data_IF_496567641137
#
_entry.id   IF_496567641137
#
_cell.length_a   1.000
_cell.length_b   1.000
_cell.length_c   1.000
_cell.angle_alpha   90.00
_cell.angle_beta   90.00
_cell.angle_gamma   90.00
#
_symmetry.space_group_name_H-M   'P 1'
#
loop_
_entity.id
_entity.type
_entity.pdbx_description
1 polymer ?
#
# COMPACT_ATOMS: atom_id res chain seq x y z
N UNK A 1 -76.34 5.19 -8.92
CA UNK A 1 -75.28 3.72 -8.96
C UNK A 1 -73.83 4.59 -9.01
N UNK A 2 -73.18 5.51 -8.50
CA UNK A 2 -71.90 6.23 -7.63
C UNK A 2 -71.61 6.41 -5.94
N UNK A 3 -72.85 6.11 -5.23
CA UNK A 3 -72.85 6.27 -3.69
C UNK A 3 -72.59 5.64 -3.16
N UNK A 4 -72.50 4.09 -4.12
CA UNK A 4 -72.33 2.67 -3.27
C UNK A 4 -70.61 2.29 -3.67
N UNK A 5 -69.73 2.84 -4.26
CA UNK A 5 -68.38 2.64 -4.38
C UNK A 5 -67.31 3.63 -4.20
N UNK A 6 -68.13 4.51 -3.58
CA UNK A 6 -67.23 5.66 -2.06
C UNK A 6 -66.93 4.80 -1.01
N UNK A 7 -67.92 4.16 -0.42
CA UNK A 7 -68.36 3.43 0.81
C UNK A 7 -67.63 1.80 0.74
N UNK A 8 -67.04 1.33 -0.62
CA UNK A 8 -65.92 0.12 -0.63
C UNK A 8 -64.74 0.61 -0.33
N UNK A 9 -64.45 1.59 -0.97
CA UNK A 9 -63.19 1.81 -0.82
C UNK A 9 -62.36 2.81 0.90
N UNK A 10 -63.17 3.52 1.32
CA UNK A 10 -62.66 4.00 2.63
C UNK A 10 -63.05 2.44 3.77
N UNK A 11 -63.52 1.36 3.02
CA UNK A 11 -63.39 0.50 4.10
C UNK A 11 -62.07 -0.39 3.95
N UNK A 12 -61.73 -0.51 2.62
CA UNK A 12 -60.37 -1.38 2.04
C UNK A 12 -59.14 -0.22 2.90
N UNK A 13 -59.47 1.05 2.81
CA UNK A 13 -58.29 1.85 3.69
C UNK A 13 -57.54 1.55 4.59
N UNK A 14 -59.04 1.02 5.65
CA UNK A 14 -58.75 1.04 7.25
C UNK A 14 -58.18 -0.44 8.00
N UNK A 15 -57.90 -1.84 6.77
CA UNK A 15 -57.04 -2.93 7.25
C UNK A 15 -55.55 -2.84 7.46
N UNK A 16 -55.17 -1.69 6.95
CA UNK A 16 -53.37 -1.69 6.96
C UNK A 16 -52.74 -0.65 7.56
N UNK A 17 -52.89 -0.52 9.54
CA UNK A 17 -51.70 -0.37 10.31
C UNK A 17 -51.71 -1.13 11.43
N UNK A 18 -51.88 -2.59 11.59
CA UNK A 18 -51.28 -3.27 12.81
C UNK A 18 -49.66 -2.66 13.05
N UNK A 19 -49.16 -2.59 13.94
CA UNK A 19 -47.89 -2.01 14.29
C UNK A 19 -47.53 -3.40 14.97
N UNK A 20 -46.71 -4.36 13.83
CA UNK A 20 -46.02 -5.23 14.49
C UNK A 20 -44.74 -4.86 15.21
N UNK A 21 -45.10 -4.95 16.41
CA UNK A 21 -44.25 -4.93 17.44
C UNK A 21 -43.45 -5.44 17.14
N UNK A 22 -42.23 -5.64 16.79
CA UNK A 22 -41.48 -6.90 16.61
C UNK A 22 -40.81 -6.43 18.22
N UNK A 23 -41.15 -7.96 18.85
CA UNK A 23 -40.04 -8.31 20.27
C UNK A 23 -38.79 -8.15 19.85
N UNK A 24 -38.37 -6.69 20.20
CA UNK A 24 -36.70 -7.03 20.05
C UNK A 24 -36.45 -7.66 20.81
N UNK A 25 -35.67 -9.25 20.78
CA UNK A 25 -34.53 -9.76 21.71
C UNK A 25 -33.36 -8.53 22.16
N UNK A 26 -33.85 -8.41 23.32
CA UNK A 26 -32.70 -6.76 24.19
C UNK A 26 -31.65 -7.74 24.15
N UNK A 27 -30.53 -7.48 23.51
CA UNK A 27 -29.53 -8.11 23.65
C UNK A 27 -28.89 -7.26 24.71
N UNK A 28 -29.02 -8.35 25.81
CA UNK A 28 -28.16 -7.40 27.15
C UNK A 28 -27.24 -6.66 26.62
N UNK A 29 -26.73 -5.97 26.89
CA UNK A 29 -25.14 -5.08 26.66
C UNK A 29 -24.26 -5.92 27.95
N UNK A 30 -23.14 -6.37 27.36
CA UNK A 30 -22.11 -6.80 28.31
C UNK A 30 -21.70 -6.10 28.61
N UNK A 31 -21.88 -6.27 30.25
CA UNK A 31 -21.08 -5.09 30.96
C UNK A 31 -19.17 -5.39 30.79
N UNK A 32 -18.90 -4.07 30.53
CA UNK A 32 -17.57 -3.87 29.91
C UNK A 32 -16.93 -3.47 31.86
N UNK A 33 -16.18 -4.55 32.28
CA UNK A 33 -15.32 -3.93 33.61
C UNK A 33 -14.32 -3.71 33.23
N UNK A 34 -13.49 -2.97 34.45
CA UNK A 34 -12.55 -1.72 34.61
C UNK A 34 -11.91 -1.82 33.41
N UNK A 35 -11.28 -3.36 33.01
CA UNK A 35 -9.87 -3.54 32.34
C UNK A 35 -10.28 -3.34 30.80
N UNK A 36 -11.60 -3.75 30.33
CA UNK A 36 -12.22 -3.68 29.05
C UNK A 36 -12.52 -1.90 28.76
N UNK A 37 -12.79 -1.06 29.86
CA UNK A 37 -12.68 0.27 29.73
C UNK A 37 -11.30 0.64 29.49
N UNK A 38 -9.89 0.80 30.26
CA UNK A 38 -9.00 0.81 29.83
C UNK A 38 -8.26 0.66 28.66
N UNK A 39 -8.92 -0.97 28.32
CA UNK A 39 -8.34 -1.53 26.74
C UNK A 39 -9.08 -0.27 25.66
N UNK A 40 -10.15 -0.09 25.40
CA UNK A 40 -11.00 0.47 24.83
C UNK A 40 -10.61 2.25 24.84
N UNK A 41 -9.82 2.66 25.48
CA UNK A 41 -9.18 3.80 26.12
C UNK A 41 -7.85 4.27 25.25
N UNK A 42 -7.26 2.48 24.99
CA UNK A 42 -5.53 2.76 24.18
C UNK A 42 -5.97 2.53 22.75
N UNK A 43 -7.18 1.86 22.82
CA UNK A 43 -7.37 1.92 20.79
C UNK A 43 -8.41 2.74 20.23
N UNK A 44 -8.62 4.03 21.29
CA UNK A 44 -10.06 5.11 20.92
C UNK A 44 -9.58 5.88 19.44
N UNK A 45 -8.49 5.63 19.49
CA UNK A 45 -7.65 6.69 18.05
C UNK A 45 -6.85 5.60 16.95
N UNK A 46 -7.00 4.83 17.27
CA UNK A 46 -6.13 3.63 16.08
C UNK A 46 -6.98 2.93 15.27
N UNK A 47 -7.96 3.54 14.95
CA UNK A 47 -8.93 2.84 14.13
C UNK A 47 -9.48 1.58 14.05
N UNK A 48 -9.02 0.79 15.09
CA UNK A 48 -9.31 -0.58 15.30
C UNK A 48 -10.80 -0.95 15.93
N UNK A 49 -11.61 -1.62 14.77
CA UNK A 49 -12.71 -1.87 15.12
C UNK A 49 -12.73 -3.20 16.05
N UNK A 50 -13.62 -2.60 17.58
CA UNK A 50 -13.71 -3.25 18.59
C UNK A 50 -14.77 -4.00 19.33
N UNK A 51 -16.06 -3.93 18.10
CA UNK A 51 -17.40 -4.15 18.07
C UNK A 51 -17.34 -5.80 17.73
N UNK A 52 -17.34 -6.96 18.82
CA UNK A 52 -17.32 -8.34 17.88
C UNK A 52 -18.05 -8.70 19.60
N UNK A 53 -19.35 -9.59 19.43
CA UNK A 53 -20.03 -10.09 20.52
C UNK A 53 -19.81 -11.40 19.93
N UNK A 54 -19.18 -12.36 20.91
CA UNK A 54 -19.32 -14.08 20.60
C UNK A 54 -20.70 -14.43 21.18
N UNK A 55 -21.33 -15.25 20.24
CA UNK A 55 -22.66 -16.13 20.78
C UNK A 55 -21.99 -17.15 21.93
N UNK A 56 -23.08 -17.10 22.85
CA UNK A 56 -23.37 -18.05 24.13
C UNK A 56 -23.85 -19.46 23.12
N UNK A 57 -23.07 -20.27 23.73
CA UNK A 57 -23.20 -21.69 23.09
C UNK A 57 -24.39 -21.97 23.97
N UNK A 58 -24.71 -21.99 25.23
CA UNK A 58 -25.66 -22.73 26.07
C UNK A 58 -27.39 -21.71 25.54
N UNK A 59 -27.18 -20.80 24.71
CA UNK A 59 -28.57 -20.01 24.26
C UNK A 59 -29.33 -21.11 23.43
N UNK A 60 -30.39 -20.78 22.89
CA UNK A 60 -31.07 -21.34 21.32
C UNK A 60 -30.01 -20.29 19.80
N UNK A 61 -29.70 -20.90 18.99
CA UNK A 61 -29.16 -20.20 18.20
C UNK A 61 -29.75 -19.16 17.65
N UNK A 62 -29.12 -18.06 17.35
CA UNK A 62 -30.12 -16.87 16.90
C UNK A 62 -30.87 -17.59 15.39
N UNK A 63 -31.50 -16.59 14.96
CA UNK A 63 -32.01 -16.45 13.65
C UNK A 63 -30.90 -16.32 12.61
N UNK A 64 -30.71 -17.08 11.69
CA UNK A 64 -29.42 -16.65 10.47
C UNK A 64 -30.45 -15.99 9.46
N UNK A 65 -31.78 -15.26 9.71
CA UNK A 65 -32.18 -14.16 9.19
C UNK A 65 -31.74 -12.91 9.11
N UNK A 66 -30.35 -12.90 8.68
CA UNK A 66 -29.71 -11.06 8.21
C UNK A 66 -30.77 -9.89 7.55
N UNK A 67 -31.74 -9.19 8.32
CA UNK A 67 -32.59 -8.43 7.39
C UNK A 67 -31.71 -6.96 7.46
N UNK A 68 -30.39 -6.89 8.53
CA UNK A 68 -29.66 -5.46 8.30
C UNK A 68 -29.23 -4.83 7.22
N UNK A 69 -29.94 -3.99 6.84
CA UNK A 69 -29.11 -3.50 5.56
C UNK A 69 -27.72 -2.31 6.22
N UNK A 70 -26.98 -2.35 5.32
CA UNK A 70 -25.79 -1.49 5.96
C UNK A 70 -26.14 -0.14 5.82
N UNK A 71 -25.98 0.47 7.21
CA UNK A 71 -26.17 2.40 7.16
C UNK A 71 -25.08 2.71 6.18
N UNK A 72 -25.49 3.78 5.21
CA UNK A 72 -25.14 3.87 4.15
C UNK A 72 -24.25 5.58 5.09
N UNK A 73 -23.35 5.50 5.37
CA UNK A 73 -22.84 6.87 5.92
C UNK A 73 -22.68 7.69 5.32
N UNK A 74 -23.27 9.06 6.09
CA UNK A 74 -23.66 10.51 5.48
C UNK A 74 -22.42 10.96 5.03
N UNK A 75 -21.72 11.14 4.13
CA UNK A 75 -20.60 12.23 3.83
C UNK A 75 -21.43 13.61 3.67
N UNK A 76 -21.60 13.67 4.82
CA UNK A 76 -21.91 15.43 4.82
C UNK A 76 -20.02 16.09 4.70
N UNK A 77 -19.80 16.49 3.12
CA UNK A 77 -18.65 16.90 3.30
C UNK A 77 -19.58 18.31 2.97
N UNK A 78 -19.35 19.48 3.90
CA UNK A 78 -19.62 20.44 3.87
C UNK A 78 -18.43 21.15 2.98
N UNK A 79 -18.80 21.22 1.87
CA UNK A 79 -17.90 21.86 0.93
C UNK A 79 -17.62 23.81 1.40
N UNK A 80 -16.94 24.07 1.98
CA UNK A 80 -16.49 25.53 2.41
C UNK A 80 -16.05 26.01 1.06
N UNK A 81 -17.62 27.05 0.59
CA UNK A 81 -17.27 27.66 -0.57
C UNK A 81 -16.83 28.92 0.11
N UNK A 82 -15.16 29.07 0.34
CA UNK A 82 -14.64 30.53 0.32
C UNK A 82 -14.32 31.47 -1.12
N UNK A 83 -15.83 32.28 -1.39
CA UNK A 83 -15.54 33.39 -1.90
C UNK A 83 -14.42 34.41 -1.91
N UNK A 84 -13.07 33.90 -2.26
CA UNK A 84 -12.10 35.04 -2.11
C UNK A 84 -12.14 36.00 -3.69
N UNK A 85 -12.60 37.22 -3.55
CA UNK A 85 -12.16 37.98 -4.58
C UNK A 85 -11.09 37.43 -5.95
N UNK A 86 -11.29 37.06 -6.87
CA UNK A 86 -10.68 36.19 -7.70
C UNK A 86 -9.63 36.87 -7.96
N UNK A 87 -9.45 38.22 -8.51
CA UNK A 87 -7.85 38.58 -8.70
C UNK A 87 -7.21 38.57 -7.73
N UNK A 88 -7.31 39.07 -6.57
CA UNK A 88 -5.53 38.69 -5.42
C UNK A 88 -5.69 37.55 -5.38
N UNK A 89 -6.42 36.72 -5.00
CA UNK A 89 -5.67 35.12 -5.13
C UNK A 89 -5.32 34.85 -5.81
N UNK A 90 -5.54 34.88 -7.52
CA UNK A 90 -4.36 34.48 -8.28
C UNK A 90 -3.23 35.16 -8.61
N UNK A 91 -3.29 36.62 -8.50
CA UNK A 91 -2.00 37.22 -8.02
C UNK A 91 -1.03 36.29 -7.02
N UNK A 92 -1.85 36.11 -6.05
CA UNK A 92 -0.91 35.52 -4.65
C UNK A 92 -0.37 34.19 -5.07
N UNK A 93 -1.60 33.46 -5.79
CA UNK A 93 -1.40 31.74 -6.29
C UNK A 93 0.03 32.03 -6.90
N UNK A 94 0.15 33.00 -8.12
CA UNK A 94 1.06 32.54 -9.40
C UNK A 94 2.24 32.84 -8.64
N UNK A 95 2.24 34.33 -7.74
CA UNK A 95 3.52 34.78 -7.19
C UNK A 95 4.03 33.39 -6.21
N UNK A 96 3.42 32.87 -5.18
CA UNK A 96 3.80 31.25 -4.55
C UNK A 96 4.14 30.29 -5.67
N UNK A 97 3.51 30.21 -6.66
CA UNK A 97 4.18 29.01 -7.68
C UNK A 97 5.68 29.48 -7.91
N UNK A 98 5.68 31.35 -8.36
CA UNK A 98 7.16 31.27 -9.40
C UNK A 98 8.05 31.15 -8.03
N UNK A 99 7.59 31.37 -6.81
CA UNK A 99 8.89 31.52 -5.87
C UNK A 99 9.10 29.90 -5.54
N UNK A 100 7.91 28.87 -5.66
CA UNK A 100 8.41 27.64 -5.57
C UNK A 100 9.03 26.86 -6.02
N UNK A 101 9.17 27.51 -7.74
CA UNK A 101 9.79 27.43 -8.91
C UNK A 101 10.94 27.71 -9.11
N UNK A 102 11.10 29.22 -9.10
CA UNK A 102 12.63 29.91 -8.58
C UNK A 102 13.42 29.22 -7.28
N UNK A 103 12.98 28.50 -6.28
CA UNK A 103 13.59 27.97 -5.51
C UNK A 103 13.88 26.49 -5.78
N UNK A 104 13.18 25.92 -6.33
CA UNK A 104 13.52 24.04 -6.92
C UNK A 104 14.61 24.89 -7.92
N UNK A 105 14.26 25.93 -8.72
CA UNK A 105 15.82 26.02 -9.88
C UNK A 105 16.99 26.91 -9.08
N UNK A 106 16.82 27.35 -8.20
CA UNK A 106 18.07 27.91 -7.77
C UNK A 106 18.54 26.56 -6.44
N UNK A 107 17.90 25.88 -6.18
CA UNK A 107 18.31 25.05 -4.65
C UNK A 107 17.96 23.60 -5.17
N UNK A 108 17.38 23.24 -6.13
CA UNK A 108 17.33 21.67 -6.64
C UNK A 108 17.85 21.05 -6.74
N UNK A 109 19.08 21.02 -6.53
CA UNK A 109 20.53 19.93 -6.15
C UNK A 109 20.50 19.47 -4.95
N UNK A 110 20.07 19.86 -3.89
CA UNK A 110 20.60 19.36 -2.40
C UNK A 110 19.55 19.12 -1.19
N UNK A 111 18.52 20.44 -1.04
CA UNK A 111 17.57 20.47 0.05
C UNK A 111 16.72 19.57 -0.09
N UNK A 112 17.51 17.98 0.71
CA UNK A 112 16.62 17.03 1.36
C UNK A 112 16.60 17.62 2.91
N UNK A 113 15.08 18.44 2.80
CA UNK A 113 14.26 18.31 4.39
C UNK A 113 14.20 16.87 5.16
N UNK A 114 14.77 16.20 5.45
CA UNK A 114 14.98 14.56 6.57
C UNK A 114 14.15 15.68 7.35
N UNK A 115 12.30 15.26 7.26
CA UNK A 115 11.99 15.12 8.50
C UNK A 115 11.71 13.25 8.91
N UNK A 116 12.64 13.13 9.70
CA UNK A 116 12.36 11.80 10.02
C UNK A 116 11.92 11.45 11.35
N UNK A 117 10.43 10.56 10.73
CA UNK A 117 9.91 9.93 11.50
C UNK A 117 9.78 9.92 12.87
N UNK A 118 8.75 9.69 13.50
CA UNK A 118 8.18 8.85 14.66
C UNK A 118 6.94 8.46 14.05
N UNK A 119 6.73 7.35 13.26
CA UNK A 119 5.02 6.51 13.45
C UNK A 119 5.42 5.09 12.76
N UNK A 120 5.73 4.30 12.84
CA UNK A 120 5.39 2.94 12.91
C UNK A 120 4.41 2.49 12.49
N UNK A 121 3.99 2.00 10.70
CA UNK A 121 3.28 0.89 10.06
C UNK A 121 2.24 1.71 10.19
N UNK A 122 1.56 1.59 8.64
CA UNK A 122 0.17 1.20 8.27
C UNK A 122 0.88 1.03 6.60
N UNK A 123 0.40 -0.09 5.66
CA UNK A 123 0.42 -0.59 4.59
C UNK A 123 -1.36 -0.26 4.36
N UNK A 124 -1.67 0.83 3.35
CA UNK A 124 -3.02 0.90 2.59
C UNK A 124 -2.68 1.81 1.46
N UNK A 125 -2.79 1.09 0.18
CA UNK A 125 -4.23 1.54 -0.69
C UNK A 125 -3.85 2.79 -1.18
N UNK A 126 -3.76 2.77 -2.51
CA UNK A 126 -4.25 3.48 -3.54
C UNK A 126 -4.55 5.09 -4.15
N UNK A 127 -3.94 5.44 -4.89
CA UNK A 127 -4.73 6.46 -5.87
C UNK A 127 -3.93 6.48 -6.76
N UNK A 128 -3.82 6.20 -7.87
CA UNK A 128 -3.60 6.10 -9.52
C UNK A 128 -3.97 7.28 -10.06
N UNK A 129 -2.97 8.67 -10.22
CA UNK A 129 -3.04 9.41 -11.35
C UNK A 129 -2.01 9.72 -11.18
N UNK A 130 -1.05 10.06 -12.30
CA UNK A 130 -1.16 9.77 -13.30
C UNK A 130 0.52 10.68 -14.50
N UNK A 131 1.03 10.19 -14.82
CA UNK A 131 2.47 10.73 -16.26
C UNK A 131 3.48 11.32 -14.45
N UNK A 132 4.63 11.12 -15.08
CA UNK A 132 5.68 11.73 -14.82
C UNK A 132 6.89 11.25 -13.90
N UNK A 133 7.43 10.23 -14.50
CA UNK A 133 8.29 8.93 -13.40
C UNK A 133 9.70 9.93 -13.06
N UNK A 134 9.99 9.48 -11.58
CA UNK A 134 10.92 9.34 -11.13
C UNK A 134 10.82 8.43 -9.98
N UNK A 135 11.54 6.93 -9.87
CA UNK A 135 11.70 6.20 -9.39
C UNK A 135 11.46 6.45 -7.90
N UNK A 136 10.32 6.61 -7.17
CA UNK A 136 10.04 6.60 -5.84
C UNK A 136 10.61 5.25 -4.94
N UNK A 137 11.70 5.66 -3.54
CA UNK A 137 12.25 4.65 -2.91
C UNK A 137 12.37 3.58 -3.56
N UNK A 138 13.35 3.36 -4.29
CA UNK A 138 14.23 2.06 -4.74
C UNK A 138 15.32 2.89 -4.18
N UNK A 139 16.78 1.64 -3.59
CA UNK A 139 17.73 1.73 -3.23
C UNK A 139 18.29 2.45 -4.77
N UNK A 140 19.23 3.42 -4.69
CA UNK A 140 20.01 3.68 -5.81
C UNK A 140 20.65 2.47 -6.01
N UNK A 141 20.65 1.59 -7.34
CA UNK A 141 21.15 0.60 -7.77
C UNK A 141 22.43 0.93 -8.17
N UNK A 142 23.27 0.78 -8.14
CA UNK A 142 25.19 0.58 -8.81
C UNK A 142 24.26 0.95 -10.31
N UNK A 143 24.92 1.79 -10.87
CA UNK A 143 24.03 1.44 -12.27
C UNK A 143 25.21 0.81 -13.17
N UNK A 144 26.49 0.57 -12.81
CA UNK A 144 27.68 0.23 -13.36
C UNK A 144 28.32 -0.77 -12.52
N UNK A 145 29.42 -1.84 -13.19
CA UNK A 145 30.10 -3.08 -12.39
C UNK A 145 31.04 -1.93 -11.20
N UNK A 146 31.98 -1.11 -12.08
CA UNK A 146 32.37 -0.62 -11.61
C UNK A 146 32.18 0.41 -9.66
N UNK A 147 31.18 0.66 -10.23
CA UNK A 147 30.20 1.46 -8.80
C UNK A 147 29.88 0.24 -7.35
N UNK A 148 29.79 -1.07 -7.65
CA UNK A 148 29.37 -2.21 -6.86
C UNK A 148 30.88 -2.46 -6.62
N UNK A 149 31.92 -2.20 -7.56
CA UNK A 149 33.40 -3.18 -7.16
C UNK A 149 34.30 -2.25 -5.92
N UNK A 150 33.60 -0.58 -5.58
CA UNK A 150 34.38 0.10 -5.08
C UNK A 150 33.28 -0.13 -3.76
N UNK A 151 32.25 -1.34 -3.12
CA UNK A 151 31.98 -0.61 -1.78
C UNK A 151 32.67 -1.94 -1.36
N UNK A 152 33.01 -1.59 0.49
CA UNK A 152 34.09 -1.66 0.72
C UNK A 152 33.48 -2.99 1.73
N UNK A 153 32.29 -3.23 1.66
CA UNK A 153 31.99 -4.60 2.76
C UNK A 153 31.01 -5.79 1.48
N UNK A 154 31.37 -6.53 1.61
CA UNK A 154 31.57 -8.00 0.73
C UNK A 154 30.27 -8.13 0.86
N UNK A 155 29.27 -8.41 1.55
CA UNK A 155 28.48 -8.78 1.64
C UNK A 155 27.06 -7.55 1.08
N UNK A 156 27.44 -6.72 1.46
CA UNK A 156 26.72 -5.52 0.57
C UNK A 156 26.90 -5.43 -1.23
N UNK A 157 28.40 -5.63 -1.27
CA UNK A 157 28.50 -5.76 -2.56
C UNK A 157 27.86 -6.72 -3.21
N UNK A 158 27.93 -7.86 -2.68
CA UNK A 158 27.17 -8.83 -2.96
C UNK A 158 25.44 -8.87 -3.68
N UNK A 159 25.52 -8.59 -2.69
CA UNK A 159 23.58 -7.72 -2.86
C UNK A 159 23.58 -7.09 -3.96
N UNK A 160 24.40 -6.07 -3.70
CA UNK A 160 23.96 -4.74 -4.99
C UNK A 160 24.44 -5.46 -6.36
N UNK A 161 25.55 -6.02 -6.10
CA UNK A 161 25.58 -7.05 -7.37
C UNK A 161 24.64 -7.77 -8.28
N UNK A 162 24.04 -8.59 -7.56
CA UNK A 162 22.82 -9.70 -7.53
C UNK A 162 21.76 -8.52 -7.68
N UNK A 163 21.32 -7.43 -7.34
CA UNK A 163 20.26 -6.33 -7.83
C UNK A 163 20.22 -5.87 -8.56
N UNK A 164 21.84 -5.18 -9.12
CA UNK A 164 22.00 -4.31 -10.68
C UNK A 164 21.88 -5.57 -11.82
N UNK A 165 22.31 -6.35 -11.76
CA UNK A 165 22.22 -7.50 -12.69
C UNK A 165 20.67 -7.72 -12.94
N UNK A 166 20.37 -8.17 -11.95
CA UNK A 166 18.76 -8.47 -11.30
C UNK A 166 17.95 -7.37 -12.42
N UNK A 167 17.58 -6.60 -12.47
CA UNK A 167 17.15 -5.24 -12.82
C UNK A 167 17.16 -5.27 -13.99
N UNK A 168 18.99 -5.20 -14.24
CA UNK A 168 19.22 -5.24 -15.67
C UNK A 168 18.55 -5.83 -16.71
N UNK A 169 18.91 -7.22 -16.60
CA UNK A 169 18.49 -8.08 -17.55
C UNK A 169 17.21 -8.56 -17.26
N UNK A 170 15.86 -8.01 -16.39
CA UNK A 170 14.76 -7.98 -16.46
C UNK A 170 14.44 -6.75 -17.12
N UNK A 171 15.28 -5.71 -16.81
CA UNK A 171 14.36 -4.37 -17.83
C UNK A 171 15.16 -4.43 -19.54
N UNK A 172 15.72 -5.32 -19.77
CA UNK A 172 16.48 -5.86 -21.01
C UNK A 172 14.94 -6.67 -21.78
N UNK A 173 14.08 -6.78 -20.90
CA UNK A 173 13.16 -7.95 -21.53
C UNK A 173 11.67 -7.29 -21.31
N UNK A 174 11.81 -5.77 -21.21
CA UNK A 174 11.19 -4.77 -21.03
C UNK A 174 9.61 -5.27 -20.12
N UNK A 175 10.13 -5.98 -19.12
CA UNK A 175 9.59 -6.03 -17.75
C UNK A 175 9.95 -5.07 -16.61
N UNK A 176 9.07 -4.39 -16.43
CA UNK A 176 9.08 -3.59 -15.00
C UNK A 176 9.11 -4.39 -13.71
N UNK A 177 10.63 -4.18 -12.74
CA UNK A 177 10.49 -4.52 -11.51
C UNK A 177 8.95 -4.47 -10.43
N UNK A 178 8.47 -4.72 -10.07
CA UNK A 178 7.46 -4.54 -9.13
C UNK A 178 8.02 -4.54 -7.93
N UNK A 179 7.32 -3.29 -7.14
CA UNK A 179 7.68 -3.21 -5.45
C UNK A 179 7.32 -4.72 -4.60
N UNK A 180 7.06 -5.34 -4.60
CA UNK A 180 6.77 -6.61 -4.01
C UNK A 180 7.28 -7.90 -4.67
N UNK A 181 7.95 -7.59 -5.97
CA UNK A 181 8.68 -9.00 -6.26
C UNK A 181 9.58 -9.39 -5.24
N UNK A 182 9.98 -10.74 -4.98
CA UNK A 182 11.08 -10.86 -4.66
C UNK A 182 12.84 -10.90 -5.65
N UNK A 183 14.14 -11.27 -5.40
CA UNK A 183 14.79 -11.54 -6.40
C UNK A 183 14.68 -12.67 -7.31
N UNK A 184 14.17 -13.84 -6.46
CA UNK A 184 13.02 -14.90 -7.11
C UNK A 184 12.31 -14.73 -7.93
N UNK A 185 11.44 -14.15 -7.74
CA UNK A 185 10.44 -13.49 -8.46
C UNK A 185 10.84 -12.73 -9.95
N UNK A 186 11.61 -12.23 -9.77
CA UNK A 186 12.66 -11.10 -10.97
C UNK A 186 12.85 -12.52 -11.73
N UNK A 187 13.25 -13.53 -11.13
CA UNK A 187 14.99 -14.52 -12.27
C UNK A 187 13.66 -15.27 -12.76
N UNK A 188 12.04 -15.27 -12.26
CA UNK A 188 11.12 -16.54 -12.85
C UNK A 188 10.71 -15.79 -13.85
N UNK A 189 11.26 -14.42 -14.00
CA UNK A 189 10.75 -13.84 -15.35
C UNK A 189 11.33 -13.98 -16.33
N UNK A 190 12.69 -14.24 -16.18
CA UNK A 190 13.93 -14.22 -17.12
C UNK A 190 13.29 -15.02 -17.60
N UNK A 191 14.18 -15.27 -19.39
CA UNK A 191 13.86 -16.52 -20.46
C UNK A 191 14.91 -17.80 -19.83
N UNK A 192 14.51 -19.07 -19.83
CA UNK A 192 15.16 -20.17 -19.70
C UNK A 192 16.19 -19.96 -20.65
N UNK A 193 16.16 -19.81 -21.77
CA UNK A 193 17.51 -19.92 -22.38
C UNK A 193 18.38 -18.53 -22.31
N UNK A 194 18.26 -17.90 -21.84
CA UNK A 194 18.64 -16.46 -21.37
C UNK A 194 20.59 -17.26 -21.28
N UNK A 195 21.80 -16.80 -21.94
CA UNK A 195 22.96 -17.10 -21.60
C UNK A 195 23.76 -16.71 -20.21
N UNK A 196 24.43 -17.26 -19.57
CA UNK A 196 24.49 -17.30 -17.81
C UNK A 196 23.70 -17.26 -17.06
N UNK A 197 22.32 -17.67 -17.58
CA UNK A 197 21.25 -18.06 -16.55
C UNK A 197 21.64 -18.31 -14.71
N UNK A 198 22.25 -19.65 -15.52
CA UNK A 198 22.41 -20.40 -14.40
C UNK A 198 23.75 -19.37 -13.34
N UNK A 199 24.41 -18.47 -13.94
CA UNK A 199 25.35 -17.85 -12.76
C UNK A 199 24.76 -16.87 -12.55
N UNK A 200 23.23 -16.03 -13.22
CA UNK A 200 22.62 -15.37 -12.61
C UNK A 200 21.47 -15.30 -11.02
N UNK A 201 21.46 -17.07 -11.15
CA UNK A 201 20.90 -18.39 -10.55
C UNK A 201 21.45 -18.18 -9.38
N UNK A 202 22.56 -18.42 -9.35
CA UNK A 202 23.66 -18.67 -8.79
C UNK A 202 24.10 -17.82 -7.64
N UNK A 203 24.29 -16.34 -8.44
CA UNK A 203 24.17 -14.98 -7.94
C UNK A 203 23.48 -14.30 -6.87
N UNK A 204 21.78 -14.83 -7.70
CA UNK A 204 21.18 -14.56 -6.70
C UNK A 204 20.58 -15.16 -5.33
N UNK A 205 20.97 -15.89 -5.71
CA UNK A 205 20.73 -17.55 -4.31
C UNK A 205 22.03 -17.10 -3.41
N UNK A 206 23.10 -16.59 -3.76
CA UNK A 206 24.38 -16.04 -2.82
C UNK A 206 23.66 -15.18 -2.31
N UNK A 207 23.34 -14.34 -3.20
CA UNK A 207 22.67 -12.81 -2.52
C UNK A 207 21.95 -12.82 -1.22
N UNK A 208 20.64 -13.83 -1.19
CA UNK A 208 19.39 -13.77 -0.25
C UNK A 208 20.23 -14.41 0.68
N UNK A 209 21.18 -15.59 0.71
CA UNK A 209 21.69 -16.43 1.98
C UNK A 209 22.70 -15.19 2.64
N UNK A 210 23.47 -14.20 1.97
CA UNK A 210 24.15 -13.32 2.78
C UNK A 210 22.89 -12.40 3.43
N UNK A 211 21.87 -11.82 2.35
CA UNK A 211 20.92 -11.11 2.91
C UNK A 211 20.19 -11.11 4.05
N UNK A 212 19.90 -13.00 4.11
CA UNK A 212 18.30 -13.49 4.83
C UNK A 212 19.46 -14.50 5.86
N UNK A 213 20.48 -15.05 5.37
CA UNK A 213 20.97 -15.90 6.32
C UNK A 213 22.40 -15.61 7.03
N UNK A 214 22.81 -14.08 6.76
CA UNK A 214 23.65 -13.58 7.86
C UNK A 214 25.12 -14.15 7.32
N UNK A 215 25.59 -14.63 6.61
CA UNK A 215 26.65 -15.36 5.50
C UNK A 215 27.54 -14.23 5.61
N UNK A 216 28.71 -14.43 6.25
CA UNK A 216 30.12 -13.62 5.36
C UNK A 216 30.08 -14.12 3.86
N UNK A 217 31.14 -13.09 3.26
CA UNK A 217 31.60 -13.58 1.83
C UNK A 217 32.93 -13.23 1.71
N UNK A 218 33.66 -13.93 1.72
CA UNK A 218 35.10 -13.87 1.35
C UNK A 218 35.12 -13.14 0.07
N UNK A 219 36.68 -12.49 -0.44
CA UNK A 219 37.03 -11.64 -1.57
C UNK A 219 37.38 -12.59 -2.48
N UNK A 220 37.87 -14.04 -2.81
CA UNK A 220 37.47 -14.83 -4.07
C UNK A 220 36.25 -15.42 -3.94
N UNK A 221 35.45 -15.59 -3.41
CA UNK A 221 34.14 -15.95 -3.50
C UNK A 221 33.38 -14.71 -3.68
N UNK A 222 33.81 -13.34 -3.85
CA UNK A 222 32.95 -12.37 -4.01
C UNK A 222 33.53 -12.19 -6.07
N UNK A 223 34.62 -12.46 -5.92
CA UNK A 223 35.51 -12.20 -7.40
C UNK A 223 34.96 -13.34 -8.40
N UNK A 224 34.64 -14.50 -7.69
CA UNK A 224 34.25 -15.62 -8.72
C UNK A 224 32.85 -15.09 -8.47
N UNK A 225 32.29 -14.55 -8.27
CA UNK A 225 30.86 -14.06 -8.70
C UNK A 225 30.96 -12.94 -9.55
N UNK A 226 31.64 -12.07 -9.35
CA UNK A 226 31.85 -11.18 -10.59
C UNK A 226 32.23 -11.75 -12.16
N UNK A 227 33.44 -12.71 -11.63
CA UNK A 227 33.77 -12.86 -12.75
C UNK A 227 32.80 -13.62 -14.00
N UNK A 228 31.74 -14.48 -13.22
CA UNK A 228 30.86 -15.34 -13.73
C UNK A 228 29.89 -14.55 -14.24
N UNK A 229 29.54 -13.18 -13.79
CA UNK A 229 28.15 -12.22 -14.46
C UNK A 229 28.82 -11.19 -15.14
N UNK A 230 29.91 -10.65 -15.58
CA UNK A 230 30.60 -9.99 -16.21
C UNK A 230 30.07 -9.60 -17.60
N UNK A 231 30.44 -10.79 -18.09
CA UNK A 231 29.65 -11.00 -19.53
C UNK A 231 28.13 -10.33 -19.63
N UNK A 232 27.19 -10.05 -18.40
CA UNK A 232 26.17 -9.86 -18.56
C UNK A 232 25.93 -8.29 -18.34
N UNK A 233 26.69 -7.56 -18.07
CA UNK A 233 27.27 -5.91 -18.17
C UNK A 233 27.77 -5.23 -18.98
N UNK A 234 28.43 -6.33 -19.85
CA UNK A 234 29.24 -5.61 -20.86
C UNK A 234 28.51 -5.83 -22.59
N UNK A 235 27.51 -7.29 -22.12
CA UNK A 235 26.25 -7.26 -22.85
C UNK A 235 25.40 -5.78 -22.83
N UNK A 236 24.82 -5.04 -24.10
CA UNK A 236 23.86 -3.75 -23.56
C UNK A 236 22.67 -4.84 -24.64
N UNK A 237 21.91 -5.27 -23.11
CA UNK A 237 20.47 -6.37 -23.46
C UNK A 237 20.07 -4.89 -24.40
N UNK A 238 19.50 -5.20 -25.58
CA UNK A 238 18.79 -4.48 -26.28
C UNK A 238 17.23 -3.77 -25.57
#
# INVERSE_FOLDING_TARGET
>A
MFLRIGLAIALCLSCFAAPAGAQQAAVEPLEIGESGEAYLKSIRYRRIGTDVAYYDPTRPAPPLETTETPRQRSQNRDAASAELPRMPAIILTAGILLLITYLFMTFGGGISVSLGRAAENTTSGRRRRGSGGRHGDQPVLPDSLEAVLRIRDRREALVALAQAVLARTVGAQGVLMQRSWTARDALRRVPRNLEHREALQSLVLAGERVQFGGRDVSEEEFDAHVARIRPLFRRALP
#
